data_IF_800413147356
#
_entry.id   IF_800413147356
#
_cell.length_a   1.000
_cell.length_b   1.000
_cell.length_c   1.000
_cell.angle_alpha   90.00
_cell.angle_beta   90.00
_cell.angle_gamma   90.00
#
_symmetry.space_group_name_H-M   'P 1'
#
loop_
_entity.id
_entity.type
_entity.pdbx_description
1 polymer ?
#
# COMPACT_ATOMS: atom_id res chain seq x y z
N UNK A 1 -4.50 -8.18 15.53
CA UNK A 1 -4.32 -7.84 14.27
C UNK A 1 -4.97 -6.44 13.96
N UNK A 2 -4.37 -5.56 13.43
CA UNK A 2 -4.88 -3.81 13.06
C UNK A 2 -4.34 -3.79 11.88
N UNK A 3 -5.53 -3.81 10.54
CA UNK A 3 -4.83 -3.54 9.05
C UNK A 3 -5.06 -1.78 8.91
N UNK A 4 -4.37 -1.12 8.42
CA UNK A 4 -4.33 0.06 8.14
C UNK A 4 -4.09 0.34 6.83
N UNK A 5 -4.74 1.49 6.40
CA UNK A 5 -5.20 2.13 5.01
C UNK A 5 -5.35 3.36 5.08
N UNK A 6 -4.35 4.12 4.72
CA UNK A 6 -4.48 5.85 4.47
C UNK A 6 -3.74 6.51 3.42
N UNK A 7 -3.85 7.71 3.12
CA UNK A 7 -2.61 8.22 2.19
C UNK A 7 -3.06 8.51 0.67
N UNK A 8 -4.43 7.79 0.42
CA UNK A 8 -5.10 8.49 -0.89
C UNK A 8 -5.74 9.65 -0.89
N UNK A 9 -5.83 10.36 0.14
CA UNK A 9 -6.27 11.84 0.21
C UNK A 9 -5.15 12.71 1.02
N UNK A 10 -3.58 12.28 0.84
CA UNK A 10 -2.93 13.33 1.63
C UNK A 10 -2.36 14.11 0.50
N UNK A 11 -2.91 14.14 -0.62
CA UNK A 11 -2.14 14.64 -2.03
C UNK A 11 -2.52 16.31 -1.50
N UNK A 12 -2.23 16.91 -0.51
CA UNK A 12 -2.49 18.28 -0.07
C UNK A 12 -1.35 19.18 0.47
N UNK A 13 -1.27 20.22 0.33
CA UNK A 13 -0.21 20.77 1.33
C UNK A 13 -0.28 20.56 2.54
N UNK A 14 1.29 20.20 3.36
CA UNK A 14 1.17 19.93 4.52
C UNK A 14 1.17 21.24 5.71
N UNK A 15 0.31 21.73 6.70
CA UNK A 15 0.17 23.04 7.01
C UNK A 15 -0.05 24.20 5.95
N UNK A 16 0.13 24.31 5.03
CA UNK A 16 -0.66 25.16 4.51
C UNK A 16 0.46 25.76 3.84
N UNK A 17 2.30 25.93 3.82
CA UNK A 17 2.71 26.43 3.38
C UNK A 17 4.29 25.05 2.85
N UNK A 18 4.25 24.16 2.73
CA UNK A 18 4.93 23.07 2.27
C UNK A 18 3.62 22.24 1.25
N UNK A 19 4.07 22.31 -0.13
CA UNK A 19 3.50 22.29 -0.85
C UNK A 19 3.96 20.75 -1.56
N UNK A 20 2.59 19.81 -1.96
CA UNK A 20 2.67 18.74 -2.56
C UNK A 20 4.03 18.59 -2.89
N UNK A 21 4.98 17.12 -3.32
CA UNK A 21 5.67 17.09 -3.67
C UNK A 21 7.15 17.19 -3.25
N UNK A 22 6.77 18.80 -2.42
CA UNK A 22 8.34 19.01 -2.02
C UNK A 22 9.02 18.30 -1.12
N UNK A 23 10.82 18.39 -0.83
CA UNK A 23 11.16 17.49 -0.06
C UNK A 23 10.68 18.34 1.38
N UNK A 24 10.05 19.22 1.88
CA UNK A 24 9.38 19.84 2.59
C UNK A 24 8.07 19.17 3.29
N UNK A 25 7.38 18.95 2.03
CA UNK A 25 6.30 18.09 2.38
C UNK A 25 6.66 16.25 2.57
N UNK A 26 7.51 15.96 1.90
CA UNK A 26 8.15 14.49 2.37
C UNK A 26 8.74 14.51 3.75
N UNK A 27 9.60 15.23 4.01
CA UNK A 27 10.02 15.03 5.30
C UNK A 27 8.69 15.03 5.87
N UNK A 28 7.75 16.36 6.36
CA UNK A 28 6.65 16.79 7.09
C UNK A 28 5.18 15.45 7.01
N UNK A 29 5.47 14.66 5.96
CA UNK A 29 4.86 13.69 5.69
C UNK A 29 5.23 12.39 6.42
N UNK A 30 6.90 12.18 6.44
CA UNK A 30 7.31 10.90 6.60
C UNK A 30 7.00 11.30 8.34
N UNK A 31 7.41 12.71 8.81
CA UNK A 31 7.34 13.32 10.60
C UNK A 31 5.59 12.39 11.00
N UNK A 32 4.65 12.73 10.14
CA UNK A 32 3.15 11.86 10.56
C UNK A 32 3.06 10.66 10.16
N UNK A 33 3.75 9.64 9.13
CA UNK A 33 3.82 8.33 9.67
C UNK A 33 4.69 7.58 10.69
N UNK A 34 5.45 7.84 10.77
CA UNK A 34 6.33 8.00 12.46
C UNK A 34 5.93 7.91 13.20
N UNK A 35 5.58 9.37 13.62
CA UNK A 35 4.28 9.08 14.72
C UNK A 35 3.35 8.09 14.88
N UNK A 36 2.50 7.72 13.62
CA UNK A 36 1.72 6.67 13.63
C UNK A 36 2.24 5.76 14.13
N UNK A 37 3.10 5.10 13.17
CA UNK A 37 4.21 3.91 13.88
C UNK A 37 4.34 3.62 15.40
N UNK A 38 4.75 4.69 16.25
CA UNK A 38 5.18 4.97 17.31
C UNK A 38 4.24 4.73 18.16
N UNK A 39 2.98 5.32 17.96
CA UNK A 39 1.62 4.90 18.54
C UNK A 39 1.33 4.01 18.32
N UNK A 40 1.91 3.01 17.69
CA UNK A 40 1.28 1.17 17.52
C UNK A 40 2.38 0.57 18.61
N UNK A 41 3.70 0.85 19.04
CA UNK A 41 4.73 0.50 19.63
C UNK A 41 3.74 -0.60 21.30
N UNK A 42 4.28 -1.58 20.99
CA UNK A 42 3.88 -2.16 22.17
C UNK A 42 2.42 -2.81 21.85
N UNK A 43 1.64 -2.19 21.35
CA UNK A 43 0.46 -2.64 20.65
C UNK A 43 -0.05 -3.74 19.35
N UNK A 44 -0.51 -4.06 18.93
CA UNK A 44 -0.88 -5.11 18.29
C UNK A 44 -0.19 -5.63 17.24
N UNK A 45 -0.06 -6.46 16.58
CA UNK A 45 0.26 -6.82 14.74
C UNK A 45 -0.25 -5.87 13.75
N UNK A 46 0.26 -5.14 13.36
CA UNK A 46 -0.42 -4.52 12.22
C UNK A 46 0.32 -4.93 10.94
N UNK A 47 -0.87 -4.78 10.03
CA UNK A 47 -0.88 -4.66 8.19
C UNK A 47 -0.67 -3.42 7.73
N UNK A 48 0.06 -2.63 6.97
CA UNK A 48 -0.20 -1.29 6.54
C UNK A 48 -0.17 -1.59 5.06
N UNK A 49 -0.74 -1.33 4.44
CA UNK A 49 -1.51 -1.41 3.61
C UNK A 49 -0.87 0.23 2.12
N UNK A 50 -0.25 -0.32 1.25
CA UNK A 50 0.53 1.30 0.44
C UNK A 50 -0.92 1.21 -0.59
N UNK A 51 -0.67 2.61 -1.03
CA UNK A 51 -1.65 2.93 -2.29
C UNK A 51 -1.45 2.00 -3.63
N UNK A 52 -2.17 1.57 -4.61
CA UNK A 52 -2.28 0.87 -5.49
C UNK A 52 -2.07 1.94 -6.43
N UNK A 53 -1.54 2.02 -8.14
CA UNK A 53 -1.84 3.05 -8.51
C UNK A 53 -3.44 3.44 -8.69
N UNK A 54 -3.24 4.89 -9.59
CA UNK A 54 -4.07 5.55 -10.19
C UNK A 54 -4.45 6.38 -11.19
N UNK A 55 -5.34 6.71 -11.66
CA UNK A 55 -5.17 7.88 -12.73
C UNK A 55 -5.31 9.59 -12.82
N UNK A 56 -5.67 9.72 -11.68
CA UNK A 56 -5.87 11.24 -11.53
C UNK A 56 -4.24 11.24 -11.26
N UNK A 57 -3.71 12.61 -11.85
CA UNK A 57 -1.97 12.75 -11.67
C UNK A 57 -1.91 13.25 -10.32
N UNK A 58 -3.11 14.27 -9.71
CA UNK A 58 -2.66 15.05 -8.64
C UNK A 58 -2.45 13.95 -7.67
N UNK A 59 -2.74 12.67 -7.71
CA UNK A 59 -3.16 11.46 -6.83
C UNK A 59 -1.84 10.93 -7.11
N UNK A 60 -1.59 10.41 -7.88
CA UNK A 60 -0.77 9.78 -8.67
C UNK A 60 0.91 9.74 -8.63
N UNK A 61 0.94 11.13 -8.38
CA UNK A 61 2.10 11.72 -8.16
C UNK A 61 2.81 11.54 -6.71
N UNK A 62 2.05 11.45 -5.73
CA UNK A 62 2.52 11.06 -4.47
C UNK A 62 2.44 9.47 -4.02
N UNK A 63 1.67 8.69 -4.92
CA UNK A 63 1.99 7.20 -4.46
C UNK A 63 3.33 6.59 -4.49
N UNK A 64 4.30 6.99 -5.18
CA UNK A 64 5.59 6.77 -4.83
C UNK A 64 6.09 7.32 -3.52
N UNK A 65 5.82 8.21 -3.55
CA UNK A 65 6.42 8.49 -1.97
C UNK A 65 5.73 8.44 -0.88
N UNK A 66 4.55 7.94 -0.64
CA UNK A 66 3.61 7.63 0.32
C UNK A 66 4.36 6.67 0.40
N UNK A 67 4.22 5.43 -0.79
CA UNK A 67 4.32 4.04 -0.84
C UNK A 67 5.98 3.66 -0.13
N UNK A 68 7.50 4.98 -0.76
CA UNK A 68 8.11 4.66 0.17
C UNK A 68 8.46 5.02 1.31
N UNK A 69 7.47 5.67 2.15
CA UNK A 69 7.66 6.24 3.09
C UNK A 69 6.74 5.17 4.56
N UNK A 70 6.04 4.89 3.96
CA UNK A 70 5.63 3.61 4.70
C UNK A 70 6.06 2.13 4.94
N UNK A 71 6.60 1.88 3.77
CA UNK A 71 7.52 0.71 3.31
C UNK A 71 8.75 1.09 4.48
N UNK A 72 9.41 2.26 4.89
CA UNK A 72 10.57 2.60 5.27
C UNK A 72 10.17 2.54 6.90
N UNK A 73 9.08 3.17 7.18
CA UNK A 73 8.39 3.50 8.60
C UNK A 73 8.33 1.67 9.30
N UNK A 74 7.28 0.54 8.46
CA UNK A 74 7.05 -0.51 8.66
C UNK A 74 8.72 -1.37 8.78
N UNK A 75 8.99 -0.77 7.80
CA UNK A 75 10.72 -1.38 8.13
C UNK A 75 11.36 -1.61 9.68
N UNK A 76 10.89 -0.77 10.15
CA UNK A 76 11.93 -0.50 11.60
C UNK A 76 10.86 -0.92 12.85
N UNK A 77 10.05 -2.10 12.09
CA UNK A 77 9.38 -2.40 13.28
C UNK A 77 9.04 -3.69 13.32
N UNK A 78 9.22 -5.00 14.31
CA UNK A 78 8.92 -6.31 13.65
C UNK A 78 7.60 -6.90 13.59
N UNK A 79 6.55 -5.77 14.29
CA UNK A 79 5.31 -5.99 14.47
C UNK A 79 4.33 -5.11 13.36
N UNK A 80 5.30 -4.43 12.27
CA UNK A 80 4.23 -3.89 11.15
C UNK A 80 4.89 -4.40 9.69
N UNK A 81 4.16 -4.86 9.71
CA UNK A 81 4.15 -5.48 7.98
C UNK A 81 3.54 -4.61 6.98
N UNK A 82 4.54 -4.17 6.01
CA UNK A 82 4.07 -3.32 4.49
C UNK A 82 3.68 -4.52 3.85
N UNK A 83 2.08 -3.87 3.43
CA UNK A 83 1.52 -5.01 2.17
C UNK A 83 1.58 -4.10 0.75
N UNK A 84 2.29 -4.16 -0.57
CA UNK A 84 2.43 -3.51 -1.53
C UNK A 84 1.59 -3.72 -2.72
N UNK A 85 0.20 -2.63 -2.17
CA UNK A 85 -0.56 -2.73 -3.10
C UNK A 85 -0.37 -2.43 -4.33
N UNK A 86 0.90 -1.54 -4.30
CA UNK A 86 1.17 -0.91 -5.78
C UNK A 86 1.45 -2.22 -6.90
N UNK A 87 2.74 -3.31 -5.80
CA UNK A 87 3.13 -4.12 -6.36
C UNK A 87 1.64 -5.46 -7.06
N UNK A 88 0.99 -5.28 -6.38
CA UNK A 88 -0.80 -6.36 -6.51
C UNK A 88 -1.46 -5.85 -7.81
N UNK A 89 -1.25 -4.29 -7.91
CA UNK A 89 -2.69 -3.86 -8.79
C UNK A 89 -1.53 -3.03 -9.86
N UNK A 90 -0.20 -3.03 -10.27
CA UNK A 90 0.30 -2.54 -11.45
C UNK A 90 0.19 -3.67 -12.34
N UNK A 91 -0.14 -3.06 -13.58
CA UNK A 91 -0.48 -3.79 -14.94
C UNK A 91 0.95 -4.56 -15.43
N UNK A 92 0.85 -5.44 -16.68
CA UNK A 92 2.29 -6.16 -16.92
C UNK A 92 2.62 -4.95 -17.93
N UNK A 93 2.50 -3.61 -18.30
CA UNK A 93 3.67 -2.58 -18.88
C UNK A 93 3.97 -1.75 -17.87
N UNK A 94 3.70 -1.74 -16.62
CA UNK A 94 3.96 -1.16 -15.02
C UNK A 94 2.77 0.14 -15.57
N UNK A 95 2.77 0.28 -14.11
CA UNK A 95 1.57 1.75 -14.04
C UNK A 95 -0.22 0.49 -13.70
N UNK A 96 -0.80 1.99 -14.22
CA UNK A 96 -2.08 1.89 -14.04
C UNK A 96 -2.89 0.74 -15.05
N UNK A 97 -3.59 0.29 -14.30
CA UNK A 97 -4.27 -0.34 -15.36
C UNK A 97 -6.01 -0.86 -14.77
N UNK A 98 -7.18 -0.97 -15.24
CA UNK A 98 -8.69 -1.45 -15.37
C UNK A 98 -8.67 -2.55 -14.96
N UNK A 99 -7.88 -3.30 -15.88
CA UNK A 99 -8.43 -5.03 -16.05
C UNK A 99 -7.07 -6.02 -15.92
N UNK A 100 -6.62 -6.64 -15.02
CA UNK A 100 -5.91 -7.28 -14.53
C UNK A 100 -6.16 -9.16 -14.98
N UNK A 101 -5.36 -9.53 -15.42
CA UNK A 101 -5.07 -11.26 -15.69
C UNK A 101 -4.40 -11.74 -14.45
N UNK A 102 -5.50 -13.07 -13.93
CA UNK A 102 -4.83 -13.99 -12.69
C UNK A 102 -3.93 -14.90 -13.71
N UNK A 103 -3.66 -15.68 -12.84
CA UNK A 103 -2.29 -16.65 -13.30
C UNK A 103 -3.54 -17.81 -14.48
N UNK A 104 -4.14 -17.88 -14.21
CA UNK A 104 -5.39 -19.14 -15.00
C UNK A 104 -5.94 -18.22 -16.90
N UNK A 105 -5.77 -16.85 -16.91
CA UNK A 105 -6.23 -16.14 -17.58
C UNK A 105 -7.17 -15.30 -17.59
N UNK A 106 -8.08 -15.44 -16.63
CA UNK A 106 -9.48 -14.82 -16.32
C UNK A 106 -8.93 -13.39 -16.17
N UNK A 107 -10.01 -12.40 -16.69
CA UNK A 107 -9.49 -10.99 -16.35
C UNK A 107 -10.42 -10.58 -15.76
N UNK A 108 -10.02 -9.54 -14.86
CA UNK A 108 -10.81 -8.93 -13.72
C UNK A 108 -10.64 -7.31 -13.76
N UNK A 109 -12.00 -6.78 -14.23
CA UNK A 109 -11.98 -5.43 -13.84
C UNK A 109 -11.38 -4.76 -12.13
N UNK A 110 -10.48 -3.99 -12.15
CA UNK A 110 -9.60 -4.24 -10.96
C UNK A 110 -9.79 -2.91 -10.24
N UNK A 111 -10.21 -1.63 -10.91
CA UNK A 111 -10.45 -0.38 -10.94
C UNK A 111 -12.00 -0.05 -11.25
N UNK A 112 -12.57 1.08 -10.46
CA UNK A 112 -13.27 1.46 -10.82
C UNK A 112 -13.45 2.45 -12.17
N UNK A 113 -14.70 3.35 -12.65
CA UNK A 113 -14.29 4.43 -13.31
C UNK A 113 -14.05 5.55 -13.11
N UNK A 114 -13.80 6.13 -11.51
CA UNK A 114 -12.94 7.24 -11.60
C UNK A 114 -11.44 6.85 -11.18
N UNK A 115 -10.95 5.98 -11.56
CA UNK A 115 -9.68 5.30 -11.56
C UNK A 115 -8.64 5.39 -10.13
N UNK A 116 -9.75 5.55 -9.25
CA UNK A 116 -8.99 5.31 -7.77
C UNK A 116 -9.74 4.12 -6.94
N UNK A 117 -10.89 3.99 -6.84
CA UNK A 117 -11.73 3.13 -6.02
C UNK A 117 -11.12 1.27 -6.58
N UNK A 118 -10.82 0.71 -5.36
CA UNK A 118 -11.37 -0.51 -6.28
C UNK A 118 -12.43 -1.08 -6.51
N UNK A 119 -12.50 -2.02 -7.43
CA UNK A 119 -13.95 -2.82 -7.81
C UNK A 119 -14.62 -3.81 -6.46
N UNK A 120 -15.42 -4.54 -6.67
CA UNK A 120 -15.75 -5.16 -5.28
C UNK A 120 -14.56 -6.92 -5.32
N UNK A 121 -14.39 -6.92 -7.32
CA UNK A 121 -13.55 -8.18 -7.06
C UNK A 121 -11.89 -8.07 -6.55
N UNK A 122 -11.70 -7.10 -6.81
CA UNK A 122 -10.37 -6.51 -6.40
C UNK A 122 -10.25 -6.05 -5.16
N UNK A 123 -11.38 -5.34 -4.21
CA UNK A 123 -11.09 -5.49 -2.82
C UNK A 123 -11.37 -7.24 -2.12
N UNK A 124 -11.95 -8.20 -2.98
CA UNK A 124 -11.48 -9.77 -2.06
C UNK A 124 -10.31 -10.17 -2.89
N UNK A 125 -9.79 -9.84 -3.56
CA UNK A 125 -8.22 -10.06 -4.04
C UNK A 125 -7.38 -9.14 -3.00
N UNK A 126 -7.61 -7.98 -2.09
CA UNK A 126 -6.87 -7.41 -1.66
C UNK A 126 -6.96 -8.21 0.17
N UNK A 127 -8.42 -8.56 0.17
CA UNK A 127 -8.86 -9.23 1.43
C UNK A 127 -7.73 -10.57 1.76
N UNK A 128 -7.98 -11.11 0.50
CA UNK A 128 -7.88 -12.47 0.91
C UNK A 128 -5.94 -12.58 0.90
N UNK A 129 -5.40 -11.22 0.46
CA UNK A 129 -3.98 -11.09 0.44
C UNK A 129 -3.95 -10.71 1.93
N UNK A 130 -4.65 -10.39 2.78
CA UNK A 130 -4.51 -9.57 4.07
C UNK A 130 -5.02 -10.55 5.19
N UNK A 131 -6.12 -11.63 4.88
CA UNK A 131 -6.41 -12.91 5.33
C UNK A 131 -4.77 -13.87 5.36
N UNK A 132 -3.87 -13.77 4.28
CA UNK A 132 -2.81 -14.78 4.14
C UNK A 132 -1.56 -14.10 5.46
N UNK A 133 -1.66 -12.88 4.96
CA UNK A 133 -0.46 -12.06 6.18
C UNK A 133 -1.41 -12.36 7.16
N UNK A 134 -2.37 -12.66 7.91
CA UNK A 134 -2.69 -12.35 9.27
C UNK A 134 -3.00 -13.82 9.97
N UNK A 135 -2.76 -14.77 8.74
CA UNK A 135 -2.35 -16.46 8.57
C UNK A 135 -0.92 -16.99 9.24
N UNK A 136 -0.10 -15.88 8.14
CA UNK A 136 1.04 -16.64 8.35
C UNK A 136 1.40 -15.98 9.83
N UNK A 137 1.27 -14.56 10.40
CA UNK A 137 1.67 -14.34 11.94
C UNK A 137 0.79 -14.90 12.98
N UNK A 138 -0.38 -15.68 12.87
CA UNK A 138 -0.79 -16.42 13.63
C UNK A 138 0.02 -18.11 14.04
N UNK A 139 0.34 -18.27 12.78
CA UNK A 139 1.04 -19.88 12.39
C UNK A 139 2.57 -19.29 12.86
N UNK A 140 3.38 -18.23 12.94
CA UNK A 140 4.90 -18.07 13.47
C UNK A 140 5.70 -17.78 11.83
N UNK A 141 4.84 -17.95 10.95
CA UNK A 141 5.61 -18.24 9.62
C UNK A 141 5.63 -16.73 8.64
N UNK A 142 6.45 -16.58 7.67
CA UNK A 142 6.61 -15.41 7.50
C UNK A 142 5.21 -14.95 5.90
N UNK A 143 4.78 -14.14 5.94
CA UNK A 143 3.55 -13.77 5.14
C UNK A 143 3.87 -13.43 4.00
N UNK A 144 5.17 -13.11 3.07
CA UNK A 144 5.96 -12.79 1.93
C UNK A 144 5.74 -14.38 1.17
N UNK A 145 5.61 -14.09 0.11
CA UNK A 145 5.96 -15.44 -0.52
C UNK A 145 7.65 -15.72 -0.53
N UNK A 146 7.83 -17.12 -0.12
CA UNK A 146 8.96 -17.46 -1.08
C UNK A 146 9.11 -17.03 -1.84
N UNK A 147 10.55 -15.84 -2.43
CA UNK A 147 10.80 -15.41 -3.25
C UNK A 147 10.92 -16.65 -4.41
N UNK A 148 10.55 -16.66 -5.78
CA UNK A 148 10.99 -17.86 -6.49
C UNK A 148 12.64 -17.89 -7.20
N UNK A 149 13.26 -18.37 -6.73
CA UNK A 149 15.18 -18.55 -7.26
C UNK A 149 14.81 -18.73 -8.87
N UNK A 150 14.29 -17.47 -9.72
CA UNK A 150 14.76 -17.80 -10.55
C UNK A 150 16.25 -17.46 -11.52
N UNK A 151 16.53 -18.43 -11.01
CA UNK A 151 18.20 -18.99 -11.24
C UNK A 151 18.04 -18.50 -13.04
#
# INVERSE_FOLDING_TARGET
IVVLTFGGNDAQPIGGDAPVGTDEWRTRYAERVDAVAEALVGGPQVIWIGLPPVTPDNIQVIVPVVNEVLRDAASRWDHIDYLDAEAMFTGPEGGFVEVLSDADGTRTLVRAQDGVHYTPAAGDWLAERVLQFVAAKMDGGSPYPVANDDG
#
